data_IF_367017708756
#
_entry.id   IF_367017708756
#
_cell.length_a   1.000
_cell.length_b   1.000
_cell.length_c   1.000
_cell.angle_alpha   90.00
_cell.angle_beta   90.00
_cell.angle_gamma   90.00
#
_symmetry.space_group_name_H-M   'P 1'
#
loop_
_entity.id
_entity.type
_entity.pdbx_description
1 polymer ?
#
# COMPACT_ATOMS: atom_id res chain seq x y z
N UNK A 1 -25.51 -11.97 -3.99
CA UNK A 1 -25.39 -12.43 -3.08
C UNK A 1 -26.69 -13.88 -3.24
N UNK A 2 -26.23 -14.77 -3.54
CA UNK A 2 -27.25 -15.99 -3.50
C UNK A 2 -27.15 -16.82 -2.05
N UNK A 3 -28.92 -17.16 -2.06
CA UNK A 3 -29.13 -18.19 -1.06
C UNK A 3 -28.59 -19.77 -1.21
N UNK A 4 -28.14 -20.43 -0.54
CA UNK A 4 -27.07 -21.32 -1.08
C UNK A 4 -28.73 -22.74 -0.77
N UNK A 5 -29.08 -22.22 -0.01
CA UNK A 5 -30.36 -23.29 0.02
C UNK A 5 -31.56 -23.00 -1.43
N UNK A 6 -32.22 -22.10 -1.48
CA UNK A 6 -33.23 -21.44 -2.95
C UNK A 6 -32.63 -21.05 -3.86
N UNK A 7 -31.26 -21.30 -3.95
CA UNK A 7 -30.65 -20.30 -5.29
C UNK A 7 -31.16 -19.21 -5.79
N UNK A 8 -31.65 -18.79 -5.23
CA UNK A 8 -32.49 -17.18 -5.08
C UNK A 8 -31.40 -16.14 -4.95
N UNK A 9 -30.63 -15.61 -6.06
CA UNK A 9 -29.99 -14.71 -6.41
C UNK A 9 -30.90 -12.98 -5.64
N UNK A 10 -29.95 -12.41 -5.09
CA UNK A 10 -30.17 -10.91 -4.96
C UNK A 10 -28.87 -10.25 -5.19
N UNK A 11 -29.20 -8.99 -6.12
CA UNK A 11 -27.97 -8.03 -6.64
C UNK A 11 -27.80 -7.32 -4.82
N UNK A 12 -26.81 -7.37 -4.01
CA UNK A 12 -26.21 -6.36 -3.16
C UNK A 12 -25.76 -5.25 -3.35
N UNK A 13 -25.04 -4.76 -4.61
CA UNK A 13 -24.41 -4.23 -5.29
C UNK A 13 -23.79 -3.92 -6.51
N UNK A 14 -23.93 -2.83 -7.12
CA UNK A 14 -23.47 -2.71 -8.33
C UNK A 14 -22.19 -1.55 -8.73
N UNK A 15 -20.48 -1.98 -9.35
CA UNK A 15 -19.94 -1.34 -9.53
C UNK A 15 -20.03 -0.68 -10.95
N UNK A 16 -20.00 0.52 -11.28
CA UNK A 16 -19.46 0.69 -12.66
C UNK A 16 -18.63 1.61 -13.01
N UNK A 17 -17.71 1.75 -13.68
CA UNK A 17 -17.17 3.16 -14.20
C UNK A 17 -16.95 3.13 -15.99
N UNK A 18 -16.79 4.71 -16.18
CA UNK A 18 -16.95 4.57 -18.03
C UNK A 18 -16.25 4.27 -18.78
N UNK A 19 -14.58 3.80 -18.24
CA UNK A 19 -13.84 3.57 -19.05
C UNK A 19 -13.66 2.04 -18.42
N UNK A 20 -13.05 1.52 -17.24
CA UNK A 20 -12.86 0.17 -16.97
C UNK A 20 -13.08 -0.08 -15.13
N UNK A 21 -12.91 -1.12 -14.64
CA UNK A 21 -12.91 -1.34 -13.31
C UNK A 21 -11.67 -2.05 -13.20
N UNK A 22 -11.00 -2.20 -12.41
CA UNK A 22 -9.58 -2.54 -12.02
C UNK A 22 -9.93 -4.08 -11.93
N UNK A 23 -9.54 -5.12 -12.05
CA UNK A 23 -9.22 -6.80 -11.13
C UNK A 23 -9.41 -6.85 -9.66
N UNK A 24 -8.51 -6.03 -8.95
CA UNK A 24 -8.23 -5.51 -7.90
C UNK A 24 -9.37 -5.02 -7.09
N UNK A 25 -10.41 -4.64 -7.63
CA UNK A 25 -11.38 -3.55 -6.86
C UNK A 25 -12.37 -5.49 -6.59
N UNK A 26 -12.40 -6.84 -7.37
CA UNK A 26 -13.07 -7.81 -7.42
C UNK A 26 -12.35 -8.96 -6.45
N UNK A 27 -10.81 -8.75 -6.76
CA UNK A 27 -10.09 -9.71 -5.56
C UNK A 27 -9.95 -9.50 -4.15
N UNK A 28 -10.18 -7.83 -3.78
CA UNK A 28 -10.11 -7.42 -2.81
C UNK A 28 -11.28 -7.56 -1.81
N UNK A 29 -12.91 -8.02 -2.31
CA UNK A 29 -13.75 -8.04 -2.15
C UNK A 29 -13.57 -9.48 -0.44
N UNK A 30 -13.73 -8.71 0.61
CA UNK A 30 -13.67 -9.43 2.09
C UNK A 30 -14.92 -9.83 2.72
N UNK A 31 -15.61 -10.93 3.00
CA UNK A 31 -16.52 -11.01 3.96
C UNK A 31 -16.36 -11.82 5.44
N UNK A 32 -17.32 -10.57 6.18
CA UNK A 32 -17.22 -10.85 7.17
C UNK A 32 -18.89 -10.96 8.00
N UNK A 33 -18.86 -11.61 9.10
CA UNK A 33 -20.59 -11.12 9.91
C UNK A 33 -21.05 -10.19 9.73
N UNK A 34 -22.33 -10.37 8.97
CA UNK A 34 -22.75 -9.22 8.44
C UNK A 34 -22.56 -8.00 7.12
N UNK A 35 -20.94 -8.39 7.03
CA UNK A 35 -20.92 -7.12 6.67
C UNK A 35 -20.00 -7.96 4.98
N UNK A 36 -19.77 -6.76 4.18
CA UNK A 36 -18.29 -7.01 3.23
C UNK A 36 -17.82 -5.62 2.89
N UNK A 37 -16.15 -5.76 3.04
CA UNK A 37 -15.05 -4.69 2.40
C UNK A 37 -15.18 -4.58 0.81
N UNK A 38 -14.88 -3.52 0.25
CA UNK A 38 -14.61 -3.27 -0.75
C UNK A 38 -13.54 -2.50 -1.42
N UNK A 39 -12.62 -2.51 -2.34
CA UNK A 39 -12.20 -1.61 -2.74
C UNK A 39 -12.36 -0.98 -3.92
N UNK A 40 -12.79 0.31 -4.09
CA UNK A 40 -13.39 0.92 -5.34
C UNK A 40 -12.58 2.70 -5.76
N UNK A 41 -12.68 2.25 -7.14
CA UNK A 41 -11.91 4.13 -7.69
C UNK A 41 -13.17 4.92 -7.59
N UNK A 42 -14.22 4.52 -7.71
CA UNK A 42 -15.54 5.31 -7.58
C UNK A 42 -15.06 6.97 -7.38
N UNK A 43 -14.08 7.45 -6.72
CA UNK A 43 -14.09 8.88 -6.76
C UNK A 43 -13.21 9.55 -6.83
N UNK A 44 -12.23 8.53 -7.99
CA UNK A 44 -11.03 9.17 -8.11
C UNK A 44 -9.61 8.27 -7.54
N UNK A 45 -9.92 7.56 -7.05
CA UNK A 45 -9.00 7.21 -5.52
C UNK A 45 -9.08 5.80 -5.04
N UNK A 46 -8.25 4.93 -5.51
CA UNK A 46 -8.51 3.75 -4.77
C UNK A 46 -9.12 3.56 -3.32
N UNK A 47 -10.21 3.33 -2.72
CA UNK A 47 -10.44 3.50 -1.26
C UNK A 47 -11.40 2.29 -0.93
N UNK A 48 -11.52 2.15 0.97
CA UNK A 48 -11.57 0.89 1.12
C UNK A 48 -13.46 1.79 1.72
N UNK A 49 -14.11 0.76 1.46
CA UNK A 49 -15.24 0.83 1.63
C UNK A 49 -15.94 -0.67 2.25
N UNK A 50 -17.17 -0.42 3.72
CA UNK A 50 -17.85 -0.80 4.00
C UNK A 50 -19.18 -1.14 3.84
N UNK A 51 -19.41 -2.40 3.41
CA UNK A 51 -21.15 -2.34 3.78
C UNK A 51 -21.71 -3.58 3.96
N UNK A 52 -23.08 -3.21 4.59
CA UNK A 52 -23.74 -4.55 5.19
C UNK A 52 -24.41 -5.58 3.87
N UNK A 53 -24.14 -6.71 4.12
CA UNK A 53 -24.79 -8.06 3.46
C UNK A 53 -25.82 -7.66 2.26
N UNK A 54 -26.44 -6.35 3.00
CA UNK A 54 -27.99 -6.00 1.91
C UNK A 54 -27.26 -4.98 1.17
N UNK A 55 -25.89 -4.77 0.98
CA UNK A 55 -25.68 -3.75 -0.33
C UNK A 55 -25.50 -2.21 0.29
N UNK A 56 -25.76 -2.06 1.74
CA UNK A 56 -26.40 -0.32 2.28
C UNK A 56 -24.47 0.05 2.49
N UNK A 57 -24.05 0.69 1.92
CA UNK A 57 -22.67 1.64 2.67
C UNK A 57 -22.72 1.84 4.18
N UNK A 58 -22.20 1.67 4.92
CA UNK A 58 -22.07 1.83 6.35
C UNK A 58 -21.35 2.84 6.67
N UNK A 59 -19.74 2.72 6.18
CA UNK A 59 -18.69 3.39 6.16
C UNK A 59 -17.81 3.31 4.99
N UNK A 60 -17.46 4.87 4.78
CA UNK A 60 -16.79 5.09 3.77
C UNK A 60 -15.13 4.97 4.36
N UNK A 61 -14.29 3.85 4.97
CA UNK A 61 -13.48 3.60 5.57
C UNK A 61 -12.20 4.41 5.69
N UNK A 62 -11.82 4.92 4.47
CA UNK A 62 -10.58 5.50 4.08
C UNK A 62 -11.09 7.31 2.66
N UNK A 63 -10.58 8.10 2.27
CA UNK A 63 -11.08 9.20 1.82
C UNK A 63 -9.82 9.76 1.55
N UNK A 64 -9.36 10.62 0.41
CA UNK A 64 -8.79 11.91 0.69
C UNK A 64 -7.83 11.63 -1.10
N UNK A 65 -7.02 12.55 -1.12
CA UNK A 65 -6.15 11.91 -2.70
C UNK A 65 -5.21 11.00 -2.68
N UNK A 66 -5.15 10.15 -2.32
CA UNK A 66 -4.37 8.62 -1.92
C UNK A 66 -4.97 6.91 -2.46
N UNK A 67 -4.16 6.91 -2.80
CA UNK A 67 -4.39 5.36 -3.12
C UNK A 67 -4.12 4.37 -2.02
N UNK A 68 -5.50 3.57 -1.72
CA UNK A 68 -5.26 2.15 -0.74
C UNK A 68 -4.63 1.13 -1.90
N UNK A 69 -3.37 0.54 -1.36
CA UNK A 69 -2.83 -0.64 -2.19
C UNK A 69 -3.02 -1.84 -1.58
N UNK A 70 -3.35 -2.20 -0.68
CA UNK A 70 -3.86 -3.00 -0.58
C UNK A 70 -5.18 -3.04 1.20
N UNK A 71 -6.05 -3.99 1.30
CA UNK A 71 -6.61 -4.33 2.54
C UNK A 71 -6.33 -5.62 3.17
N UNK A 72 -5.72 -5.74 4.36
CA UNK A 72 -5.45 -6.66 5.27
C UNK A 72 -6.31 -6.97 5.78
N UNK A 73 -7.14 -6.30 6.47
CA UNK A 73 -8.41 -7.08 7.02
C UNK A 73 -9.11 -6.50 8.16
N UNK A 74 -10.07 -6.78 8.95
CA UNK A 74 -10.59 -5.84 9.54
C UNK A 74 -10.66 -6.63 10.73
N UNK A 75 -10.12 -6.49 12.38
CA UNK A 75 -10.46 -6.86 13.39
C UNK A 75 -11.48 -6.16 14.37
N UNK A 76 -12.49 -7.24 14.36
CA UNK A 76 -13.87 -7.38 14.89
C UNK A 76 -13.46 -6.91 16.75
N UNK A 77 -12.43 -7.43 17.14
CA UNK A 77 -12.00 -7.58 18.45
C UNK A 77 -11.28 -5.64 18.73
N UNK A 78 -10.93 -5.19 17.70
CA UNK A 78 -10.23 -3.59 18.22
C UNK A 78 -11.03 -3.02 17.41
N UNK A 79 -12.12 -3.17 16.55
CA UNK A 79 -13.11 -2.64 15.63
C UNK A 79 -12.37 -1.50 14.73
N UNK A 80 -10.91 -2.43 14.00
CA UNK A 80 -9.99 -1.86 13.35
C UNK A 80 -10.14 -2.24 11.61
N UNK A 81 -10.33 -1.47 10.27
CA UNK A 81 -9.48 -2.12 9.58
C UNK A 81 -8.36 -1.49 9.35
N UNK A 82 -7.20 -2.73 8.51
CA UNK A 82 -5.77 -2.57 8.24
C UNK A 82 -5.49 -2.76 7.17
N UNK A 83 -4.94 -1.81 6.17
CA UNK A 83 -4.64 -1.57 4.76
C UNK A 83 -3.29 -0.82 4.91
N UNK A 84 -2.97 -0.91 3.85
CA UNK A 84 -1.53 -0.17 2.90
C UNK A 84 -2.03 0.79 2.21
N UNK A 85 -1.51 1.74 2.11
CA UNK A 85 -1.84 3.09 1.22
C UNK A 85 -0.32 4.02 1.15
N UNK A 86 -0.19 4.52 0.23
CA UNK A 86 0.54 6.00 -0.72
C UNK A 86 -0.21 7.42 0.34
N UNK A 87 -0.24 7.39 1.36
CA UNK A 87 -0.76 8.82 1.93
C UNK A 87 0.01 9.80 1.79
N UNK A 88 1.28 9.44 2.20
CA UNK A 88 2.16 10.60 2.74
C UNK A 88 2.70 11.25 1.26
N UNK A 89 3.28 10.01 0.61
CA UNK A 89 3.97 10.20 -0.61
C UNK A 89 3.84 8.89 -1.83
N UNK A 90 3.72 8.99 -2.80
CA UNK A 90 3.43 8.03 -4.07
C UNK A 90 4.40 7.00 -4.20
N UNK A 91 6.28 7.65 -3.66
CA UNK A 91 6.89 6.62 -3.08
C UNK A 91 7.05 6.30 -2.03
N UNK A 92 6.14 6.07 -1.13
CA UNK A 92 6.01 5.71 0.04
C UNK A 92 4.77 4.66 0.29
N UNK A 93 4.88 3.23 0.44
CA UNK A 93 3.70 2.09 1.32
C UNK A 93 4.22 2.54 2.45
N UNK A 94 2.98 3.05 3.22
CA UNK A 94 2.86 2.47 4.82
C UNK A 94 1.57 2.07 4.76
N UNK A 95 1.92 1.47 6.17
CA UNK A 95 0.38 0.36 7.27
C UNK A 95 -0.41 1.52 8.06
N UNK A 96 -1.73 1.31 7.84
CA UNK A 96 -2.52 2.03 8.76
C UNK A 96 -3.65 1.30 9.43
N UNK A 97 -4.31 1.72 10.57
CA UNK A 97 -5.42 1.12 11.17
C UNK A 97 -6.06 2.37 11.19
N UNK A 98 -7.19 2.35 10.74
CA UNK A 98 -8.52 3.69 10.77
C UNK A 98 -10.05 2.62 11.23
N UNK A 99 -10.02 3.22 12.20
CA UNK A 99 -11.54 2.60 13.59
C UNK A 99 -12.83 3.34 12.45
N UNK A 100 -13.77 2.72 13.04
CA UNK A 100 -14.82 2.47 12.39
C UNK A 100 -16.07 4.26 12.64
N UNK A 101 -14.89 4.95 13.10
CA UNK A 101 -15.05 6.29 13.55
C UNK A 101 -14.16 7.38 12.29
N UNK A 102 -13.14 6.96 11.96
CA UNK A 102 -12.10 7.98 10.63
C UNK A 102 -11.05 7.74 11.53
N UNK A 103 -10.94 7.52 12.69
CA UNK A 103 -9.26 7.29 13.43
C UNK A 103 -8.61 6.85 12.80
N UNK A 104 -7.55 7.33 11.97
CA UNK A 104 -6.47 6.34 11.62
C UNK A 104 -5.15 6.92 12.38
N UNK A 105 -4.37 5.90 12.23
CA UNK A 105 -3.35 5.62 12.98
C UNK A 105 -2.24 4.69 11.84
N UNK A 106 -1.14 5.36 11.78
CA UNK A 106 -0.02 5.16 10.82
C UNK A 106 0.45 4.19 11.63
N UNK A 107 0.83 2.79 11.42
CA UNK A 107 1.40 1.84 11.74
C UNK A 107 2.93 1.11 11.89
N UNK A 108 3.75 1.84 10.59
CA UNK A 108 4.90 1.60 10.00
C UNK A 108 5.16 3.08 9.75
N UNK A 109 5.64 4.18 10.46
CA UNK A 109 5.77 5.35 10.36
C UNK A 109 6.91 5.43 9.61
N UNK A 110 7.93 4.54 9.50
CA UNK A 110 9.27 5.07 8.80
C UNK A 110 9.31 5.23 7.41
N UNK A 111 10.09 5.91 6.57
CA UNK A 111 10.49 6.29 5.28
C UNK A 111 10.64 4.81 4.47
N UNK A 112 10.30 4.78 3.25
CA UNK A 112 10.31 3.40 2.03
C UNK A 112 8.68 2.73 2.04
N UNK A 113 9.14 1.23 1.87
CA UNK A 113 8.22 0.37 1.65
C UNK A 113 8.06 -0.59 2.43
N UNK A 114 7.32 -0.81 2.88
CA UNK A 114 6.18 -1.72 4.00
C UNK A 114 5.92 -2.46 3.36
N UNK A 115 6.21 -3.89 3.17
CA UNK A 115 5.51 -5.33 3.04
C UNK A 115 5.38 -5.83 4.07
N UNK A 116 3.64 -5.99 4.43
CA UNK A 116 3.24 -6.94 5.91
C UNK A 116 2.20 -7.87 5.35
N UNK A 117 2.85 -8.91 6.46
CA UNK A 117 1.58 -10.29 6.53
C UNK A 117 1.31 -10.16 8.21
N UNK A 118 0.15 -10.16 8.07
CA UNK A 118 -1.04 -10.29 9.25
C UNK A 118 -1.20 -11.57 9.75
N UNK A 119 -1.12 -11.46 10.71
CA UNK A 119 -1.55 -12.89 11.76
C UNK A 119 -2.91 -12.90 11.18
N UNK A 120 -3.58 -14.18 11.33
CA UNK A 120 -4.80 -14.42 10.75
C UNK A 120 -6.34 -13.59 12.03
N UNK A 121 -5.82 -13.03 13.28
CA UNK A 121 -5.92 -12.88 14.45
C UNK A 121 -5.76 -11.05 14.60
N UNK A 122 -4.98 -10.33 13.26
CA UNK A 122 -4.62 -9.16 13.53
C UNK A 122 -3.97 -8.82 14.95
N UNK A 123 -3.56 -9.67 15.61
CA UNK A 123 -3.08 -9.18 16.49
C UNK A 123 -1.22 -8.67 16.44
N UNK A 124 -0.53 -9.08 15.11
CA UNK A 124 0.87 -9.35 15.07
C UNK A 124 0.85 -9.12 13.56
N UNK A 125 2.28 -8.39 12.96
CA UNK A 125 2.58 -8.44 11.72
C UNK A 125 3.96 -8.67 12.03
N UNK A 126 4.29 -9.31 10.67
CA UNK A 126 5.49 -9.40 10.14
C UNK A 126 5.59 -7.99 9.13
N UNK A 127 6.84 -7.23 9.28
CA UNK A 127 6.89 -6.14 8.25
C UNK A 127 8.57 -6.57 7.72
N UNK A 128 8.44 -6.11 6.53
CA UNK A 128 9.73 -6.52 5.49
C UNK A 128 9.81 -4.55 5.39
N UNK A 129 10.48 -4.02 5.68
CA UNK A 129 10.72 -2.70 5.53
C UNK A 129 12.65 -2.58 4.61
N UNK A 130 12.10 -1.78 3.55
CA UNK A 130 13.14 -1.38 2.62
C UNK A 130 12.93 -0.19 2.18
N UNK A 131 14.08 0.61 1.60
CA UNK A 131 14.04 1.96 1.02
C UNK A 131 15.76 2.11 0.02
N UNK A 132 15.36 3.11 -0.51
CA UNK A 132 16.55 3.21 -1.68
C UNK A 132 17.87 2.92 -1.04
N UNK A 133 18.80 2.35 -1.17
CA UNK A 133 20.07 1.82 -1.03
C UNK A 133 20.38 1.53 0.61
N UNK A 134 18.64 1.08 1.25
CA UNK A 134 18.83 0.34 2.36
C UNK A 134 18.47 -1.04 1.82
N UNK A 135 19.16 -2.33 2.09
CA UNK A 135 18.38 -3.99 2.03
C UNK A 135 17.25 -3.71 3.14
N UNK A 136 16.63 -4.82 2.99
CA UNK A 136 15.17 -5.25 3.73
C UNK A 136 15.62 -5.83 5.27
N UNK A 137 14.67 -4.83 6.22
CA UNK A 137 15.01 -5.22 7.33
C UNK A 137 13.62 -5.93 7.94
N UNK A 138 13.47 -7.15 9.08
CA UNK A 138 12.57 -7.67 9.00
C UNK A 138 11.99 -7.40 10.25
N UNK A 139 10.96 -7.00 10.85
CA UNK A 139 10.89 -7.28 12.07
C UNK A 139 9.12 -7.69 12.76
N UNK A 140 9.25 -8.17 13.54
CA UNK A 140 7.79 -8.36 13.84
C UNK A 140 7.39 -7.51 15.05
N UNK A 141 6.06 -7.08 14.29
CA UNK A 141 5.21 -6.15 14.88
C UNK A 141 3.71 -6.36 16.00
N UNK A 142 3.23 -5.67 16.50
CA UNK A 142 2.34 -5.64 17.34
C UNK A 142 1.38 -5.26 16.40
N UNK A 143 -0.39 -5.11 16.68
CA UNK A 143 -1.26 -4.54 16.10
C UNK A 143 -1.22 -3.36 16.18
N UNK A 144 -0.13 -2.27 17.12
CA UNK A 144 -0.70 -1.29 17.17
C UNK A 144 0.72 -0.27 16.78
N UNK A 145 1.18 -1.29 15.52
CA UNK A 145 2.66 -0.67 14.95
C UNK A 145 4.34 -0.76 16.08
N UNK A 146 3.98 -1.54 17.25
CA UNK A 146 5.35 -1.33 18.08
C UNK A 146 6.21 -2.53 17.86
N UNK A 147 7.38 -2.22 17.42
CA UNK A 147 8.04 -3.17 17.24
C UNK A 147 8.60 -4.16 18.57
N UNK A 148 8.44 -5.60 18.14
CA UNK A 148 8.64 -6.29 19.41
C UNK A 148 10.02 -7.04 18.99
N UNK A 149 10.10 -7.82 18.17
CA UNK A 149 11.97 -8.03 17.48
C UNK A 149 12.41 -8.29 16.12
N UNK A 150 12.94 -7.60 15.95
CA UNK A 150 13.57 -7.76 14.47
C UNK A 150 14.36 -8.95 14.58
N UNK A 151 13.75 -9.82 13.05
CA UNK A 151 13.92 -10.84 12.86
C UNK A 151 15.36 -10.99 11.82
N UNK A 152 15.53 -10.04 10.99
CA UNK A 152 16.31 -9.94 10.04
C UNK A 152 16.87 -8.69 10.38
N UNK A 153 17.99 -8.32 10.42
CA UNK A 153 18.11 -7.22 10.49
C UNK A 153 19.21 -6.71 9.08
N UNK A 154 19.93 -7.52 8.10
CA UNK A 154 21.09 -7.57 6.77
C UNK A 154 21.57 -6.69 7.32
N UNK A 155 22.34 -6.97 8.65
CA UNK A 155 23.62 -5.42 8.96
C UNK A 155 24.81 -6.14 8.30
N UNK A 156 24.82 -7.05 7.67
CA UNK A 156 26.41 -7.29 6.80
C UNK A 156 26.37 -6.67 5.45
N UNK A 157 24.85 -7.35 4.86
CA UNK A 157 24.59 -6.73 3.45
C UNK A 157 24.45 -5.10 3.52
N UNK A 158 23.75 -4.13 4.46
CA UNK A 158 23.63 -3.05 4.22
C UNK A 158 25.54 -2.76 4.18
N UNK A 159 26.54 -2.86 5.01
CA UNK A 159 28.03 -2.50 5.04
C UNK A 159 28.15 -2.84 3.41
N UNK A 160 28.02 -3.93 3.02
CA UNK A 160 28.37 -4.42 1.31
C UNK A 160 27.84 -2.79 0.66
N UNK A 161 26.82 -2.78 0.40
CA UNK A 161 26.09 -1.85 -0.01
C UNK A 161 26.46 -0.35 0.11
N UNK A 162 27.32 -0.22 1.34
CA UNK A 162 27.76 1.28 1.58
C UNK A 162 28.94 0.71 1.12
N UNK A 163 29.85 0.21 1.22
CA UNK A 163 31.28 -0.33 0.91
C UNK A 163 31.56 -0.16 -0.43
N UNK A 164 30.09 -0.53 -1.63
CA UNK A 164 30.59 0.13 -2.81
C UNK A 164 29.97 0.99 -3.13
N UNK A 165 29.92 1.72 -2.72
CA UNK A 165 29.80 3.94 -2.56
C UNK A 165 29.00 3.93 -3.96
N UNK A 166 27.87 3.34 -4.71
CA UNK A 166 27.32 4.32 -5.48
C UNK A 166 26.23 5.13 -4.85
N UNK A 167 26.05 6.30 -5.47
CA UNK A 167 25.19 7.84 -5.11
C UNK A 167 24.00 7.36 -5.82
N UNK A 168 22.82 6.98 -5.01
CA UNK A 168 21.56 6.78 -5.62
C UNK A 168 20.67 8.04 -5.02
N UNK A 169 19.47 8.67 -5.68
CA UNK A 169 18.88 9.73 -5.56
C UNK A 169 17.43 10.00 -5.87
N UNK A 170 16.78 10.40 -5.20
CA UNK A 170 15.11 10.59 -6.18
C UNK A 170 15.24 11.75 -6.90
N UNK A 171 14.50 12.22 -7.70
CA UNK A 171 14.56 13.34 -8.16
C UNK A 171 13.25 13.18 -8.83
N UNK A 172 12.69 15.15 -8.65
CA UNK A 172 11.52 15.14 -9.60
C UNK A 172 11.66 15.86 -11.18
N UNK A 173 10.80 15.25 -11.60
CA UNK A 173 10.77 16.94 -12.44
C UNK A 173 9.11 16.99 -13.87
N UNK A 174 8.47 18.00 -14.13
CA UNK A 174 7.46 18.06 -14.70
C UNK A 174 7.11 17.69 -16.09
N UNK A 175 6.36 17.80 -16.52
CA UNK A 175 5.79 17.15 -17.88
C UNK A 175 5.26 18.47 -18.64
N UNK A 176 4.90 18.63 -19.75
CA UNK A 176 4.70 19.60 -20.67
C UNK A 176 3.28 20.28 -19.78
N UNK A 177 2.52 19.35 -18.98
CA UNK A 177 1.05 19.85 -18.93
C UNK A 177 1.20 20.14 -17.00
N UNK A 178 2.25 19.99 -16.82
CA UNK A 178 2.56 20.64 -15.52
C UNK A 178 2.76 19.25 -14.47
N UNK A 179 2.39 18.21 -14.70
CA UNK A 179 2.37 17.10 -13.79
C UNK A 179 3.70 16.52 -13.53
N UNK A 180 3.52 16.48 -12.20
CA UNK A 180 5.35 15.83 -11.59
C UNK A 180 5.15 14.98 -11.41
N UNK A 181 6.02 14.13 -11.76
CA UNK A 181 6.77 12.94 -12.38
C UNK A 181 7.82 12.68 -10.98
N UNK A 182 7.98 11.63 -10.31
CA UNK A 182 9.34 10.81 -9.51
C UNK A 182 9.93 10.04 -10.53
N UNK A 183 11.54 10.29 -10.04
CA UNK A 183 12.47 8.95 -10.02
C UNK A 183 13.49 8.84 -9.42
N UNK A 184 14.30 8.12 -9.66
CA UNK A 184 15.10 7.55 -8.95
C UNK A 184 16.65 7.50 -9.84
N UNK A 185 17.60 7.74 -9.63
CA UNK A 185 19.16 7.29 -10.51
C UNK A 185 20.38 6.66 -9.52
N UNK A 186 21.04 6.09 -10.07
CA UNK A 186 22.01 5.55 -9.56
C UNK A 186 23.07 5.93 -10.50
N UNK A 187 23.86 6.60 -9.65
CA UNK A 187 25.16 7.37 -10.33
C UNK A 187 26.59 6.30 -9.92
N UNK A 188 27.56 6.36 -10.77
CA UNK A 188 29.15 5.71 -10.23
C UNK A 188 29.21 6.66 -9.30
N UNK A 189 30.03 5.40 -8.39
CA UNK A 189 30.84 5.95 -7.07
C UNK A 189 31.58 7.21 -7.67
N UNK A 190 32.32 7.40 -8.30
CA UNK A 190 33.34 8.08 -9.31
C UNK A 190 32.47 9.28 -10.24
N UNK A 191 31.31 9.60 -9.36
CA UNK A 191 30.40 10.31 -10.67
C UNK A 191 31.24 11.86 -10.67
N UNK A 192 31.28 12.31 -11.91
CA UNK A 192 31.62 13.54 -12.08
C UNK A 192 30.71 14.56 -12.70
N UNK A 193 29.75 15.64 -12.63
CA UNK A 193 28.88 16.36 -13.30
C UNK A 193 29.64 16.80 -14.82
N UNK A 194 30.90 17.04 -14.80
CA UNK A 194 31.02 17.70 -15.98
C UNK A 194 31.75 16.54 -17.02
N UNK A 195 31.24 15.12 -17.07
CA UNK A 195 31.58 14.03 -18.03
C UNK A 195 30.31 13.48 -18.42
N UNK A 196 30.32 12.94 -20.06
CA UNK A 196 29.01 12.58 -19.80
C UNK A 196 29.08 10.69 -19.83
N UNK A 197 28.65 10.27 -19.43
CA UNK A 197 27.88 8.48 -19.07
C UNK A 197 26.37 8.06 -20.14
N UNK A 198 27.12 6.66 -20.43
CA UNK A 198 26.12 6.38 -20.61
C UNK A 198 24.86 6.28 -20.03
N UNK A 199 23.37 6.25 -20.49
CA UNK A 199 22.15 6.28 -19.45
C UNK A 199 21.81 4.83 -19.99
N UNK A 200 20.72 4.28 -18.82
CA UNK A 200 20.20 3.36 -18.80
C UNK A 200 18.90 3.88 -18.33
N UNK A 201 18.01 3.77 -19.03
CA UNK A 201 16.63 4.38 -18.67
C UNK A 201 15.49 3.14 -18.11
N UNK A 202 14.98 2.60 -17.06
CA UNK A 202 13.90 2.01 -17.06
C UNK A 202 12.35 2.53 -16.45
N UNK A 203 11.56 2.24 -17.32
CA UNK A 203 10.02 3.32 -16.55
C UNK A 203 9.19 2.01 -16.92
N UNK A 204 8.41 1.89 -16.00
CA UNK A 204 7.17 1.38 -16.24
C UNK A 204 5.24 2.01 -16.14
N UNK A 205 5.11 2.10 -16.81
CA UNK A 205 3.56 3.41 -16.51
C UNK A 205 2.07 2.75 -16.25
N UNK A 206 2.08 1.27 -16.04
CA UNK A 206 0.63 0.38 -15.97
C UNK A 206 0.39 1.29 -14.83
N UNK A 207 -1.14 1.67 -14.75
CA UNK A 207 -1.88 1.92 -13.50
C UNK A 207 -1.93 1.45 -12.13
N UNK A 208 -1.57 2.09 -11.14
CA UNK A 208 -1.63 1.51 -9.62
C UNK A 208 0.26 0.94 -10.05
N UNK A 209 1.13 1.16 -10.84
CA UNK A 209 2.52 0.45 -10.82
C UNK A 209 3.37 1.62 -10.19
N UNK A 210 4.24 0.89 -9.71
CA UNK A 210 5.49 1.67 -9.42
C UNK A 210 6.75 1.13 -9.46
N UNK A 211 7.62 1.64 -9.74
CA UNK A 211 8.94 1.16 -9.67
C UNK A 211 10.33 1.49 -9.43
#
# INVERSE_FOLDING_TARGET
MVNPRSGMARLALRETDKRYLREQAYTALRFYPGHFALLSERTGYQHLYWYTLNGQLETTVTKGDFEVSQFYGYSERDGRFYYAAHKESPLRTAVYATDKRGKTTCLTPESGTHEVTFSANMRHFMDVHSQLGVPPVTTLRDGAGRTQKTLIDNAQLRKKVEDVGVKQEFFTFALADGTQLNGWMVKPRDFDPKRKYPVVMYQYSGPGSQE
#
